data_IF_333495606989
#
_entry.id   IF_333495606989
#
_cell.length_a   1.000
_cell.length_b   1.000
_cell.length_c   1.000
_cell.angle_alpha   90.00
_cell.angle_beta   90.00
_cell.angle_gamma   90.00
#
_symmetry.space_group_name_H-M   'P 1'
#
loop_
_entity.id
_entity.type
_entity.pdbx_description
1 polymer ?
#
# COMPACT_ATOMS: atom_id res chain seq x y z
N UNK A 1 8.98 -12.24 -16.50
CA UNK A 1 10.16 -11.07 -15.88
C UNK A 1 9.36 -10.08 -15.61
N UNK A 2 9.67 -9.41 -14.32
CA UNK A 2 9.05 -8.00 -14.40
C UNK A 2 10.24 -6.89 -15.22
N UNK A 3 9.59 -6.41 -16.03
CA UNK A 3 10.96 -5.10 -16.32
C UNK A 3 11.65 -4.25 -15.76
N UNK A 4 12.50 -4.20 -15.78
CA UNK A 4 13.76 -3.36 -14.93
C UNK A 4 12.76 -1.56 -15.08
N UNK A 5 12.16 -1.68 -16.94
CA UNK A 5 11.96 -0.30 -16.72
C UNK A 5 10.09 -0.34 -16.69
N UNK A 6 9.36 0.77 -16.01
CA UNK A 6 7.59 0.75 -16.31
C UNK A 6 7.29 0.42 -17.38
N UNK A 7 6.22 0.65 -17.54
CA UNK A 7 5.42 0.26 -19.58
C UNK A 7 6.02 2.01 -19.35
N UNK A 8 5.99 2.50 -20.90
CA UNK A 8 5.82 4.18 -21.35
C UNK A 8 4.75 4.54 -21.20
N UNK A 9 3.94 6.08 -21.24
CA UNK A 9 3.16 6.57 -21.35
C UNK A 9 2.83 6.48 -23.12
N UNK A 10 2.04 6.16 -23.25
CA UNK A 10 0.90 5.87 -24.47
C UNK A 10 1.70 7.18 -25.54
N UNK A 11 1.58 7.30 -26.84
CA UNK A 11 1.72 8.39 -27.75
C UNK A 11 1.24 9.49 -27.60
N UNK A 12 1.33 10.68 -26.84
CA UNK A 12 -0.13 12.15 -27.29
C UNK A 12 1.24 12.87 -27.96
N UNK A 13 0.78 13.26 -29.32
CA UNK A 13 1.67 13.69 -30.08
C UNK A 13 2.26 15.42 -29.73
N UNK A 14 3.58 15.43 -30.51
CA UNK A 14 4.27 16.70 -30.27
C UNK A 14 3.18 17.76 -31.61
N UNK A 15 3.48 18.92 -31.81
CA UNK A 15 4.29 19.64 -32.27
C UNK A 15 4.91 21.20 -31.72
N UNK A 16 5.98 21.59 -31.85
CA UNK A 16 6.10 22.83 -31.64
C UNK A 16 7.52 23.79 -31.10
N UNK A 17 8.38 23.54 -31.80
CA UNK A 17 9.35 24.33 -31.56
C UNK A 17 9.57 25.94 -32.09
N UNK A 18 9.73 26.44 -30.31
CA UNK A 18 10.60 27.80 -31.27
C UNK A 18 11.06 28.36 -29.88
N UNK A 19 12.54 28.98 -30.19
CA UNK A 19 13.52 29.34 -29.39
C UNK A 19 14.04 30.55 -28.88
N UNK A 20 14.41 30.96 -27.72
CA UNK A 20 15.41 31.82 -27.71
C UNK A 20 15.77 32.64 -26.02
N UNK A 21 17.13 31.91 -25.14
CA UNK A 21 17.68 33.34 -24.85
C UNK A 21 17.31 34.33 -23.72
N UNK A 22 17.86 34.22 -22.61
CA UNK A 22 19.49 34.92 -22.26
C UNK A 22 19.32 34.61 -20.67
N UNK A 23 20.59 34.49 -19.61
CA UNK A 23 21.64 34.97 -19.23
C UNK A 23 20.80 34.60 -17.24
N UNK A 24 21.44 34.32 -16.69
CA UNK A 24 22.28 34.52 -15.20
C UNK A 24 21.70 35.17 -14.20
N UNK A 25 21.82 34.39 -12.76
CA UNK A 25 21.76 34.80 -11.68
C UNK A 25 21.12 34.08 -10.62
N UNK A 26 21.80 33.91 -9.36
CA UNK A 26 21.85 32.77 -8.61
C UNK A 26 20.48 32.85 -7.38
N UNK A 27 20.68 32.11 -6.71
CA UNK A 27 20.09 31.66 -5.06
C UNK A 27 17.95 32.07 -4.80
N UNK A 28 17.48 31.05 -4.77
CA UNK A 28 16.67 30.17 -4.17
C UNK A 28 16.31 29.07 -4.33
N UNK A 29 16.07 28.92 -3.20
CA UNK A 29 15.53 27.59 -2.50
C UNK A 29 14.60 27.39 -2.58
N UNK A 30 13.49 26.94 -4.01
CA UNK A 30 12.28 26.95 -4.36
C UNK A 30 11.68 25.23 -4.27
N UNK A 31 10.92 24.74 -3.39
CA UNK A 31 9.99 23.69 -2.98
C UNK A 31 9.18 23.70 -4.04
N UNK A 32 9.65 22.76 -5.12
CA UNK A 32 8.75 22.15 -6.23
C UNK A 32 7.41 21.52 -5.54
N UNK A 33 6.10 22.46 -5.26
CA UNK A 33 5.43 21.54 -5.33
C UNK A 33 4.84 20.91 -6.70
N UNK A 34 4.91 19.88 -6.52
CA UNK A 34 4.51 18.74 -7.41
C UNK A 34 3.07 18.81 -7.69
N UNK A 35 3.06 19.76 -8.66
CA UNK A 35 1.08 19.60 -8.69
C UNK A 35 0.75 18.60 -9.74
N UNK A 36 0.94 17.71 -9.06
CA UNK A 36 0.35 16.40 -10.40
C UNK A 36 -1.36 16.57 -11.17
N UNK A 37 -1.62 16.44 -12.34
CA UNK A 37 -2.88 16.72 -12.91
C UNK A 37 -3.89 16.74 -11.68
N UNK A 38 -4.51 17.58 -11.64
CA UNK A 38 -5.93 17.72 -11.24
C UNK A 38 -6.67 16.66 -10.83
N UNK A 39 -6.57 16.04 -10.09
CA UNK A 39 -7.44 14.87 -9.61
C UNK A 39 -8.75 15.61 -9.39
N UNK A 40 -9.82 15.49 -10.38
CA UNK A 40 -10.77 15.76 -9.80
C UNK A 40 -11.10 15.34 -8.22
N UNK A 41 -11.06 16.70 -7.12
CA UNK A 41 -10.82 16.88 -5.77
C UNK A 41 -12.38 16.13 -5.29
N UNK A 42 -12.45 15.02 -5.32
CA UNK A 42 -14.36 14.78 -4.84
C UNK A 42 -13.87 15.48 -3.31
N UNK A 43 -15.09 15.99 -2.99
CA UNK A 43 -15.05 16.55 -1.50
C UNK A 43 -15.09 15.71 -0.34
N UNK A 44 -14.36 15.99 0.17
CA UNK A 44 -13.74 15.30 2.04
C UNK A 44 -14.44 14.29 2.45
N UNK A 45 -13.84 13.13 2.90
CA UNK A 45 -14.44 11.95 3.50
C UNK A 45 -15.45 12.86 4.77
N UNK A 46 -15.20 14.43 5.18
CA UNK A 46 -16.10 15.10 6.02
C UNK A 46 -17.62 15.56 5.63
N UNK A 47 -16.99 16.04 4.01
CA UNK A 47 -18.08 16.43 2.85
C UNK A 47 -19.46 15.53 2.43
N UNK A 48 -18.99 14.16 2.48
CA UNK A 48 -20.08 13.23 2.75
C UNK A 48 -20.42 12.44 3.58
N UNK A 49 -19.90 12.51 4.60
CA UNK A 49 -20.03 12.10 6.26
C UNK A 49 -21.29 13.49 6.71
N UNK A 50 -20.94 14.62 6.34
CA UNK A 50 -21.87 15.95 6.77
C UNK A 50 -23.17 15.95 5.49
N UNK A 51 -22.81 15.56 4.42
CA UNK A 51 -24.21 15.40 3.53
C UNK A 51 -25.13 13.91 3.62
N UNK A 52 -24.85 13.04 4.08
CA UNK A 52 -25.13 11.67 4.89
C UNK A 52 -25.92 12.08 5.73
N UNK A 53 -25.34 12.97 6.99
CA UNK A 53 -25.96 12.81 8.08
C UNK A 53 -27.29 13.97 7.65
N UNK A 54 -26.88 14.97 6.92
CA UNK A 54 -27.83 16.22 6.47
C UNK A 54 -29.22 15.28 5.90
N UNK A 55 -28.97 14.65 4.18
CA UNK A 55 -29.60 14.04 4.03
C UNK A 55 -30.57 12.94 4.97
N UNK A 56 -29.71 12.00 5.74
CA UNK A 56 -30.60 11.69 6.65
C UNK A 56 -31.78 12.18 7.41
N UNK A 57 -31.49 13.58 7.49
CA UNK A 57 -32.34 14.58 8.73
C UNK A 57 -33.04 15.15 7.58
N UNK A 58 -32.84 15.27 6.27
CA UNK A 58 -34.34 15.99 5.14
C UNK A 58 -34.94 14.95 4.58
N UNK A 59 -34.67 13.79 4.95
CA UNK A 59 -35.79 12.98 4.00
C UNK A 59 -37.04 12.67 4.98
N UNK A 60 -37.34 13.00 6.37
CA UNK A 60 -38.34 12.89 6.70
C UNK A 60 -39.11 13.88 7.83
N UNK A 61 -40.13 14.35 7.33
CA UNK A 61 -40.46 15.28 8.34
C UNK A 61 -41.29 14.76 9.59
N UNK A 62 -41.62 15.39 10.82
CA UNK A 62 -41.61 15.22 12.31
C UNK A 62 -42.50 14.16 12.74
N UNK A 63 -42.07 13.36 13.98
CA UNK A 63 -40.81 13.36 14.92
C UNK A 63 -39.97 12.61 14.88
N UNK A 64 -39.37 11.98 13.57
CA UNK A 64 -37.64 11.51 13.95
C UNK A 64 -36.78 12.25 14.34
N UNK A 65 -36.49 13.09 14.96
CA UNK A 65 -35.47 14.07 15.42
C UNK A 65 -34.31 13.08 16.40
N UNK A 66 -34.87 11.86 17.16
CA UNK A 66 -34.23 11.41 17.74
C UNK A 66 -33.44 10.36 17.47
N UNK A 67 -33.73 9.84 16.53
CA UNK A 67 -32.80 8.54 15.04
C UNK A 67 -31.37 9.35 15.03
N UNK A 68 -31.78 10.69 14.74
CA UNK A 68 -30.14 11.42 14.90
C UNK A 68 -28.90 11.08 15.65
N UNK A 69 -28.75 10.68 16.62
CA UNK A 69 -27.55 10.37 17.43
C UNK A 69 -26.89 8.91 16.83
N UNK A 70 -27.42 8.15 16.70
CA UNK A 70 -27.10 6.68 16.29
C UNK A 70 -26.94 7.07 14.84
N UNK A 71 -27.25 7.63 13.71
CA UNK A 71 -26.69 7.13 12.68
C UNK A 71 -25.80 8.51 12.71
N UNK A 72 -25.84 9.72 13.13
CA UNK A 72 -24.67 10.77 13.07
C UNK A 72 -23.12 10.34 13.55
N UNK A 73 -23.62 9.38 15.35
CA UNK A 73 -22.37 9.05 16.08
C UNK A 73 -21.72 7.85 14.29
N UNK A 74 -22.34 7.50 13.91
CA UNK A 74 -22.14 6.07 13.20
C UNK A 74 -21.12 6.74 12.07
N UNK A 75 -22.03 7.99 11.42
CA UNK A 75 -20.82 8.57 10.52
C UNK A 75 -19.80 9.38 10.70
N UNK A 76 -19.89 9.65 11.83
CA UNK A 76 -18.48 10.01 12.62
C UNK A 76 -17.87 9.13 12.39
N UNK A 77 -17.78 7.92 13.16
CA UNK A 77 -17.14 6.82 12.99
C UNK A 77 -16.42 6.41 12.08
N UNK A 78 -17.17 6.31 10.88
CA UNK A 78 -17.47 5.80 9.38
C UNK A 78 -16.15 6.81 8.73
N UNK A 79 -16.41 7.53 8.97
CA UNK A 79 -15.18 9.34 8.68
C UNK A 79 -13.98 9.31 9.08
N UNK A 80 -14.23 9.23 10.66
CA UNK A 80 -13.16 9.44 10.97
C UNK A 80 -11.97 8.20 11.67
N UNK A 81 -12.96 6.76 12.08
CA UNK A 81 -12.12 5.38 12.11
C UNK A 81 -12.59 4.51 10.85
N UNK A 82 -12.53 4.96 9.65
CA UNK A 82 -12.82 3.60 8.63
C UNK A 82 -12.31 2.23 9.05
N UNK A 83 -11.07 2.11 9.69
CA UNK A 83 -10.18 1.03 8.96
C UNK A 83 -10.68 0.41 10.44
N UNK A 84 -11.49 0.52 11.98
CA UNK A 84 -11.66 0.49 13.01
C UNK A 84 -12.42 -1.17 12.93
N UNK A 85 -12.27 -1.84 13.79
CA UNK A 85 -13.66 -3.12 13.13
C UNK A 85 -14.57 -2.85 13.35
N UNK A 86 -15.09 -1.82 14.65
CA UNK A 86 -16.43 -1.72 14.48
C UNK A 86 -17.41 -0.69 13.45
N UNK A 87 -16.46 -0.28 12.71
CA UNK A 87 -16.55 0.62 11.30
C UNK A 87 -16.98 -0.84 9.90
N UNK A 88 -16.82 -1.87 10.26
CA UNK A 88 -16.87 -3.03 8.87
C UNK A 88 -18.61 -3.35 8.64
N UNK A 89 -18.41 -3.60 7.66
CA UNK A 89 -20.18 -3.75 7.34
C UNK A 89 -20.85 -4.56 7.89
N UNK A 90 -20.06 -5.42 8.63
CA UNK A 90 -21.04 -6.52 9.33
C UNK A 90 -21.37 -5.97 10.77
N UNK A 91 -20.49 -4.90 10.94
CA UNK A 91 -20.51 -4.92 12.43
C UNK A 91 -21.71 -3.32 12.63
N UNK A 92 -21.54 -2.61 11.63
CA UNK A 92 -22.68 -1.43 11.27
C UNK A 92 -23.83 -1.76 10.86
N UNK A 93 -24.22 -2.90 10.02
CA UNK A 93 -25.51 -4.10 9.64
C UNK A 93 -25.74 -3.98 11.02
N UNK A 94 -25.18 -5.34 11.14
CA UNK A 94 -25.69 -6.68 12.44
C UNK A 94 -25.95 -5.59 13.53
N UNK A 95 -24.61 -5.04 13.89
CA UNK A 95 -25.00 -4.06 15.72
C UNK A 95 -26.18 -2.92 15.56
N UNK A 96 -26.75 -2.50 14.74
CA UNK A 96 -27.73 -1.64 14.27
C UNK A 96 -29.06 -2.55 14.50
N UNK A 97 -29.02 -3.95 13.67
CA UNK A 97 -30.16 -4.44 13.66
C UNK A 97 -30.25 -5.19 14.87
N UNK A 98 -29.49 -5.81 15.41
CA UNK A 98 -29.34 -6.94 17.55
C UNK A 98 -30.07 -5.72 17.79
N UNK A 99 -29.16 -4.28 17.95
CA UNK A 99 -29.17 -3.77 19.19
C UNK A 99 -31.17 -2.93 18.92
N UNK A 100 -31.80 -2.98 18.10
CA UNK A 100 -33.09 -2.62 17.69
C UNK A 100 -34.11 -4.16 18.05
N UNK A 101 -33.28 -5.06 17.64
CA UNK A 101 -34.54 -6.12 18.04
C UNK A 101 -34.32 -6.62 19.44
N UNK A 102 -33.18 -6.19 20.15
CA UNK A 102 -32.95 -6.24 21.94
C UNK A 102 -33.96 -5.23 22.46
N UNK A 103 -34.12 -3.78 21.96
CA UNK A 103 -34.78 -2.56 22.51
C UNK A 103 -36.51 -3.01 22.27
N UNK A 104 -36.88 -3.68 21.31
CA UNK A 104 -38.18 -3.96 20.92
C UNK A 104 -38.63 -5.07 21.91
N UNK A 105 -37.65 -6.04 22.09
CA UNK A 105 -37.89 -7.46 22.69
C UNK A 105 -38.29 -6.81 24.61
N UNK A 106 -37.31 -6.15 25.06
CA UNK A 106 -37.38 -5.68 26.12
C UNK A 106 -38.57 -5.00 26.24
N UNK A 107 -39.02 -4.02 25.43
CA UNK A 107 -39.90 -2.76 25.94
C UNK A 107 -41.61 -3.90 25.68
N UNK A 108 -41.71 -4.67 24.49
CA UNK A 108 -43.04 -5.67 24.24
C UNK A 108 -43.05 -6.32 25.64
N UNK A 109 -42.38 -6.87 26.07
CA UNK A 109 -42.00 -7.57 27.66
C UNK A 109 -42.51 -6.94 28.78
N UNK A 110 -42.16 -6.07 28.76
CA UNK A 110 -42.10 -4.74 30.03
C UNK A 110 -43.21 -4.02 29.95
N UNK A 111 -43.91 -3.92 28.57
CA UNK A 111 -45.31 -2.94 28.38
C UNK A 111 -46.14 -3.49 29.63
N UNK A 112 -46.58 -5.11 29.73
CA UNK A 112 -47.61 -5.67 30.55
C UNK A 112 -47.11 -5.37 32.08
N UNK A 113 -45.67 -5.10 32.53
CA UNK A 113 -45.42 -5.38 33.83
C UNK A 113 -45.28 -3.62 34.21
N UNK A 114 -45.67 -2.79 33.89
CA UNK A 114 -45.51 -1.17 34.22
C UNK A 114 -44.18 -0.78 34.49
N UNK A 115 -43.42 -1.39 33.80
CA UNK A 115 -41.33 -0.98 34.42
C UNK A 115 -41.72 0.44 33.88
N UNK A 116 -40.83 1.30 34.66
CA UNK A 116 -40.29 2.46 34.45
C UNK A 116 -39.74 2.75 33.36
N UNK A 117 -39.83 4.18 32.38
CA UNK A 117 -38.98 4.27 31.06
C UNK A 117 -37.63 3.85 31.25
N UNK A 118 -37.07 4.74 32.63
CA UNK A 118 -35.82 4.68 32.61
C UNK A 118 -34.91 3.01 32.61
N UNK A 119 -35.68 2.25 33.46
CA UNK A 119 -35.63 0.90 33.72
C UNK A 119 -35.40 0.15 32.83
N UNK A 120 -36.44 0.01 31.71
CA UNK A 120 -36.75 -0.26 29.96
C UNK A 120 -35.28 0.15 29.02
N UNK A 121 -35.01 1.55 29.58
CA UNK A 121 -34.04 2.18 28.82
C UNK A 121 -32.71 0.95 29.23
N UNK A 122 -32.13 1.47 30.51
CA UNK A 122 -30.93 0.48 30.45
C UNK A 122 -31.01 -0.61 30.31
N UNK A 123 -31.90 -1.88 30.60
CA UNK A 123 -32.08 -3.04 30.18
C UNK A 123 -32.22 -3.19 28.69
N UNK A 124 -32.63 -2.23 27.72
CA UNK A 124 -32.67 -2.84 26.52
C UNK A 124 -30.84 -2.13 26.00
N UNK A 125 -30.20 -1.37 26.75
CA UNK A 125 -29.04 -0.78 25.89
C UNK A 125 -28.11 -1.80 26.63
N UNK A 126 -28.11 -2.59 27.68
CA UNK A 126 -27.63 -3.90 28.22
C UNK A 126 -27.55 -4.53 27.93
N UNK A 127 -28.64 -5.29 27.18
CA UNK A 127 -29.04 -6.35 26.22
C UNK A 127 -28.70 -6.47 25.28
N UNK A 128 -28.59 -5.27 24.49
CA UNK A 128 -27.84 -4.54 23.20
C UNK A 128 -26.59 -5.17 22.78
N UNK A 129 -25.35 -4.01 23.75
CA UNK A 129 -24.66 -5.11 24.86
C UNK A 129 -24.46 -5.89 24.23
N UNK A 130 -24.63 -6.64 25.31
CA UNK A 130 -24.24 -8.21 25.48
C UNK A 130 -24.61 -9.24 24.25
N UNK A 131 -25.69 -8.52 23.62
CA UNK A 131 -26.10 -9.69 22.52
C UNK A 131 -25.02 -9.11 21.00
N UNK A 132 -24.58 -7.43 20.76
CA UNK A 132 -23.42 -7.11 19.94
C UNK A 132 -22.06 -8.04 20.60
N UNK A 133 -21.56 -7.92 21.49
CA UNK A 133 -20.67 -8.75 22.01
C UNK A 133 -20.39 -10.14 21.53
N UNK A 134 -21.60 -10.98 22.06
CA UNK A 134 -21.77 -12.63 21.30
C UNK A 134 -22.00 -12.71 20.25
N UNK A 135 -22.61 -11.69 19.34
CA UNK A 135 -22.47 -12.50 17.97
C UNK A 135 -20.89 -11.30 17.02
N UNK A 136 -19.95 -10.79 17.93
CA UNK A 136 -18.94 -10.46 17.48
C UNK A 136 -19.38 -8.79 16.36
N UNK A 137 -20.73 -8.23 16.61
CA UNK A 137 -21.06 -6.73 15.71
C UNK A 137 -21.21 -6.19 16.54
N UNK A 138 -19.99 -5.80 17.78
CA UNK A 138 -20.01 -4.43 18.58
C UNK A 138 -19.73 -3.09 17.81
N UNK A 139 -21.05 -2.28 17.33
CA UNK A 139 -20.96 -1.02 16.66
C UNK A 139 -21.12 0.10 18.20
N UNK A 140 -20.80 0.77 18.27
CA UNK A 140 -20.75 1.84 19.65
C UNK A 140 -22.39 2.95 19.93
N UNK A 141 -22.70 3.29 18.53
CA UNK A 141 -23.75 3.84 18.17
C UNK A 141 -25.24 2.85 18.15
N UNK A 142 -24.96 1.52 18.22
CA UNK A 142 -26.11 0.53 18.17
C UNK A 142 -26.57 0.81 19.47
N UNK A 143 -25.89 1.57 20.66
CA UNK A 143 -26.82 1.46 21.92
C UNK A 143 -27.66 2.58 21.88
N UNK A 144 -27.11 3.52 21.43
CA UNK A 144 -27.96 4.77 20.87
C UNK A 144 -29.52 4.88 20.56
N UNK A 145 -29.07 3.40 19.44
CA UNK A 145 -30.66 2.73 18.73
C UNK A 145 -31.73 2.02 19.95
N UNK A 146 -30.56 1.80 20.62
CA UNK A 146 -31.99 0.90 21.46
C UNK A 146 -32.43 1.72 22.72
N UNK A 147 -31.72 2.80 22.96
CA UNK A 147 -31.97 3.68 23.63
C UNK A 147 -33.30 4.31 22.99
N UNK A 148 -33.36 4.99 21.46
CA UNK A 148 -33.90 5.98 20.97
C UNK A 148 -35.14 4.33 20.76
N UNK A 149 -35.30 3.60 20.70
CA UNK A 149 -36.16 2.77 20.12
C UNK A 149 -37.13 2.49 21.65
N UNK A 150 -36.58 2.31 22.85
CA UNK A 150 -37.65 2.09 24.18
C UNK A 150 -38.20 3.98 24.45
N UNK A 151 -37.57 5.03 23.82
CA UNK A 151 -37.91 6.07 23.94
C UNK A 151 -39.53 6.35 23.04
N UNK A 152 -39.76 5.91 22.02
CA UNK A 152 -40.62 5.77 21.00
C UNK A 152 -42.16 5.29 21.72
N UNK A 153 -43.24 5.61 21.38
CA UNK A 153 -44.56 4.95 21.38
C UNK A 153 -44.48 3.53 21.27
N UNK A 154 -45.09 2.46 22.18
CA UNK A 154 -45.06 1.22 21.57
C UNK A 154 -45.57 1.39 20.23
N UNK A 155 -44.77 0.86 19.27
CA UNK A 155 -44.91 0.53 17.89
C UNK A 155 -44.65 -0.35 17.26
N UNK A 156 -45.48 -0.92 16.13
CA UNK A 156 -44.95 -2.30 15.15
C UNK A 156 -43.92 -2.46 15.06
N UNK A 157 -43.33 -3.69 15.39
CA UNK A 157 -41.73 -3.83 14.88
C UNK A 157 -41.74 -3.80 13.30
N UNK A 158 -42.26 -4.05 12.35
CA UNK A 158 -42.16 -3.51 10.82
C UNK A 158 -42.08 -2.18 10.37
N UNK A 159 -42.74 -1.06 11.45
CA UNK A 159 -43.05 0.02 11.15
C UNK A 159 -41.65 0.58 11.31
N UNK A 160 -41.37 0.82 13.22
CA UNK A 160 -39.99 0.80 13.50
C UNK A 160 -38.71 0.66 12.85
N UNK A 161 -38.85 -0.55 11.87
CA UNK A 161 -37.68 -1.14 11.18
C UNK A 161 -37.99 -0.41 9.88
N UNK A 162 -38.93 -0.15 9.74
CA UNK A 162 -39.19 1.08 8.06
C UNK A 162 -38.15 1.80 8.15
N UNK A 163 -38.39 2.54 9.39
CA UNK A 163 -37.68 3.93 9.43
C UNK A 163 -36.29 4.09 9.93
N UNK A 164 -35.10 2.53 10.24
CA UNK A 164 -34.44 2.58 10.50
C UNK A 164 -33.50 1.87 8.69
N UNK A 165 -34.24 1.29 8.00
CA UNK A 165 -33.66 0.04 7.68
C UNK A 165 -32.58 1.33 6.41
N UNK A 166 -32.99 2.38 5.59
CA UNK A 166 -32.53 3.18 5.08
C UNK A 166 -31.14 3.99 5.18
N UNK A 167 -31.37 4.53 6.58
CA UNK A 167 -30.09 4.51 7.37
C UNK A 167 -29.01 3.70 7.49
N UNK A 168 -29.42 2.34 7.99
CA UNK A 168 -28.71 1.26 7.79
C UNK A 168 -27.90 1.18 6.47
N UNK A 169 -28.54 1.09 5.40
CA UNK A 169 -28.36 0.50 4.19
C UNK A 169 -27.38 1.46 3.40
N UNK A 170 -27.43 2.63 4.23
CA UNK A 170 -26.76 3.61 3.93
C UNK A 170 -25.17 3.93 4.14
N UNK A 171 -25.21 3.69 5.54
CA UNK A 171 -23.84 3.66 6.09
C UNK A 171 -23.01 2.06 5.63
N UNK A 172 -23.69 1.14 5.73
CA UNK A 172 -23.55 -0.01 5.23
C UNK A 172 -23.20 -0.01 3.69
N UNK A 173 -23.33 0.67 3.21
CA UNK A 173 -23.40 0.80 1.98
C UNK A 173 -21.58 1.95 1.93
N UNK A 174 -21.88 2.87 2.29
CA UNK A 174 -20.20 3.51 2.62
C UNK A 174 -19.18 2.95 3.41
N UNK A 175 -19.53 2.14 4.22
CA UNK A 175 -18.44 0.76 4.51
C UNK A 175 -18.03 -0.05 3.97
N UNK A 176 -18.94 -0.43 3.06
CA UNK A 176 -18.27 -1.42 1.60
C UNK A 176 -17.81 -0.60 0.81
N UNK A 177 -18.21 0.56 0.31
CA UNK A 177 -17.45 1.49 -0.60
C UNK A 177 -15.79 1.78 0.11
N UNK A 178 -15.95 2.38 1.25
CA UNK A 178 -14.55 2.70 1.83
C UNK A 178 -13.66 1.49 1.82
N UNK A 179 -14.35 -0.37 2.32
CA UNK A 179 -13.24 -0.90 1.72
C UNK A 179 -13.35 -1.87 0.29
N UNK A 180 -13.78 -1.01 -0.78
CA UNK A 180 -13.88 -1.04 -2.09
C UNK A 180 -12.58 -0.21 -2.85
N UNK A 181 -12.09 1.18 -1.97
CA UNK A 181 -11.47 2.11 -2.06
C UNK A 181 -10.30 1.55 -2.21
N UNK A 182 -10.04 0.70 -0.86
CA UNK A 182 -8.80 0.28 -0.74
C UNK A 182 -7.79 -0.57 -2.20
N UNK A 183 -7.07 0.32 -2.69
CA UNK A 183 -5.89 -0.44 -3.31
C UNK A 183 -5.28 -1.13 -2.72
N UNK A 184 -5.13 -2.54 -2.57
CA UNK A 184 -3.91 -2.99 -2.26
C UNK A 184 -2.54 -2.36 -2.77
N UNK A 185 -2.03 -1.78 -2.17
CA UNK A 185 -0.42 -1.81 -2.21
C UNK A 185 -0.30 -2.78 -3.65
N UNK A 186 0.43 -2.58 -4.69
CA UNK A 186 0.51 -3.58 -5.82
C UNK A 186 1.95 -4.07 -4.97
N UNK A 187 2.14 -4.98 -4.68
CA UNK A 187 3.52 -5.31 -4.61
C UNK A 187 4.16 -5.48 -5.97
N UNK A 188 5.28 -5.00 -6.25
CA UNK A 188 5.79 -5.57 -7.84
C UNK A 188 5.89 -6.76 -7.75
N UNK A 189 5.00 -7.72 -7.78
CA UNK A 189 4.71 -9.01 -8.19
C UNK A 189 5.74 -9.38 -9.03
N UNK A 190 6.12 -10.79 -9.10
CA UNK A 190 6.57 -11.97 -10.19
C UNK A 190 5.52 -12.09 -10.78
N UNK A 191 4.48 -11.84 -10.95
CA UNK A 191 3.56 -11.71 -12.13
C UNK A 191 2.66 -13.30 -11.20
N UNK A 192 3.08 -14.12 -9.90
CA UNK A 192 2.71 -14.74 -9.52
C UNK A 192 2.08 -15.05 -8.11
N UNK A 193 1.18 -15.83 -8.00
CA UNK A 193 0.19 -15.90 -7.14
C UNK A 193 0.85 -16.25 -5.25
N UNK A 194 1.85 -16.46 -5.48
CA UNK A 194 2.93 -16.07 -4.29
C UNK A 194 3.27 -15.22 -4.04
N UNK A 195 2.77 -14.74 -2.37
CA UNK A 195 3.64 -14.01 -1.66
C UNK A 195 5.14 -13.35 -1.83
N UNK A 196 5.45 -11.99 -1.74
CA UNK A 196 6.75 -11.99 -1.80
C UNK A 196 7.71 -12.30 -0.89
N UNK A 197 9.22 -12.34 -1.23
CA UNK A 197 10.18 -13.03 -0.50
C UNK A 197 10.03 -12.90 0.96
N UNK A 198 10.30 -11.22 0.94
CA UNK A 198 10.03 -10.51 2.66
C UNK A 198 8.51 -10.50 3.47
N UNK A 199 7.41 -11.27 2.45
CA UNK A 199 6.02 -11.50 3.13
C UNK A 199 6.18 -12.91 3.34
N UNK A 200 7.03 -13.89 2.95
CA UNK A 200 6.63 -15.42 3.40
C UNK A 200 7.33 -15.41 4.70
N UNK A 201 7.99 -14.81 5.00
CA UNK A 201 8.98 -14.95 6.35
C UNK A 201 8.12 -13.99 7.37
N UNK A 202 7.31 -13.15 6.89
CA UNK A 202 6.74 -12.45 8.20
C UNK A 202 5.50 -13.26 8.92
N UNK A 203 5.46 -12.82 10.27
CA UNK A 203 4.49 -13.21 11.11
C UNK A 203 3.51 -12.79 10.71
N UNK A 204 2.57 -14.40 10.36
CA UNK A 204 0.89 -14.55 9.71
C UNK A 204 -0.34 -13.66 10.81
N UNK A 205 -1.39 -13.58 10.10
CA UNK A 205 -2.20 -13.11 11.22
C UNK A 205 -2.69 -13.90 12.35
N UNK A 206 -2.41 -14.95 12.11
CA UNK A 206 -2.96 -16.32 13.09
C UNK A 206 -2.05 -16.13 14.32
N UNK A 207 -0.65 -15.90 14.13
CA UNK A 207 0.08 -15.55 15.12
C UNK A 207 0.18 -14.44 15.67
N UNK A 208 -0.17 -13.68 14.89
CA UNK A 208 -0.41 -12.23 15.43
C UNK A 208 -1.63 -12.17 16.28
N UNK A 209 -2.82 -12.97 16.30
CA UNK A 209 -3.86 -12.82 17.04
C UNK A 209 -3.62 -14.17 18.12
N UNK A 210 -2.82 -14.87 17.80
CA UNK A 210 -2.57 -15.48 19.53
C UNK A 210 -1.70 -14.68 20.20
N UNK A 211 -0.61 -13.86 20.01
CA UNK A 211 0.09 -13.30 20.57
C UNK A 211 -0.54 -11.92 21.39
N UNK A 212 -1.44 -11.53 20.55
CA UNK A 212 -2.71 -10.77 21.22
C UNK A 212 -3.66 -11.21 22.31
N UNK A 213 -3.83 -12.58 22.37
CA UNK A 213 -4.91 -12.90 22.99
C UNK A 213 -4.12 -13.35 23.96
N UNK A 214 -2.82 -13.83 24.49
CA UNK A 214 -2.22 -14.16 25.64
C UNK A 214 -1.55 -13.22 26.35
N UNK A 215 -1.50 -12.03 25.65
CA UNK A 215 -0.99 -10.73 26.32
C UNK A 215 -1.78 -9.58 26.52
N UNK A 216 -3.37 -10.11 26.16
CA UNK A 216 -4.39 -9.52 27.01
C UNK A 216 -4.93 -8.27 25.52
N UNK A 217 -4.26 -7.69 24.77
CA UNK A 217 -3.94 -6.96 23.95
C UNK A 217 -5.44 -6.59 22.97
N UNK A 218 -6.11 -5.86 23.67
CA UNK A 218 -7.02 -5.22 22.69
C UNK A 218 -6.86 -4.49 21.74
N UNK A 219 -6.23 -4.76 20.61
CA UNK A 219 -5.45 -3.19 19.75
C UNK A 219 -6.21 -3.59 18.80
N UNK A 220 -7.15 -2.39 18.33
CA UNK A 220 -7.90 -1.80 17.63
C UNK A 220 -7.50 -1.87 15.86
N UNK A 221 -5.78 -2.66 15.63
CA UNK A 221 -5.59 -2.57 14.32
C UNK A 221 -5.91 -3.40 13.93
N UNK A 222 -6.30 -3.32 12.15
CA UNK A 222 -6.55 -4.36 11.77
C UNK A 222 -5.31 -5.89 11.24
N UNK A 223 -5.29 -6.86 11.82
CA UNK A 223 -3.60 -7.66 11.32
C UNK A 223 -2.66 -7.04 10.24
N UNK A 224 -3.27 -6.40 9.38
CA UNK A 224 -2.51 -6.37 8.10
C UNK A 224 -1.97 -4.63 8.48
N UNK A 225 -2.57 -4.13 9.45
CA UNK A 225 -1.94 -3.10 9.98
C UNK A 225 -0.75 -3.32 10.45
N UNK A 226 -0.83 -4.19 11.54
CA UNK A 226 0.03 -4.77 12.78
C UNK A 226 0.88 -4.97 11.55
N UNK A 227 1.34 -6.12 10.89
CA UNK A 227 2.19 -6.44 10.12
C UNK A 227 2.49 -5.26 9.28
N UNK A 228 2.38 -4.47 8.80
CA UNK A 228 2.96 -3.04 8.19
C UNK A 228 3.77 -2.83 9.13
N UNK A 229 3.59 -2.17 10.54
CA UNK A 229 3.78 -1.65 11.74
C UNK A 229 4.97 -2.43 11.89
N UNK A 230 5.13 -3.54 12.44
CA UNK A 230 6.10 -4.44 12.83
C UNK A 230 7.23 -4.62 11.86
N UNK A 231 6.62 -4.59 10.57
CA UNK A 231 8.20 -4.72 9.03
C UNK A 231 8.43 -3.14 9.39
N UNK A 232 8.33 -2.26 9.45
CA UNK A 232 8.80 -0.44 9.30
C UNK A 232 9.61 -0.50 10.60
N UNK A 233 9.33 -1.32 11.81
CA UNK A 233 9.52 -1.46 13.26
C UNK A 233 11.28 -2.25 12.90
N UNK A 234 11.12 -3.20 12.51
CA UNK A 234 11.81 -4.05 11.98
C UNK A 234 13.00 -3.30 11.12
N UNK A 235 12.93 -2.76 10.39
CA UNK A 235 14.10 -2.07 9.73
C UNK A 235 14.59 -0.85 10.18
N UNK A 236 13.91 -0.26 10.94
CA UNK A 236 14.09 0.78 12.21
C UNK A 236 15.14 0.26 12.94
N UNK A 237 14.67 -0.90 13.42
CA UNK A 237 15.59 -1.50 14.21
C UNK A 237 16.52 -2.67 14.01
N UNK A 238 16.14 -2.96 12.70
CA UNK A 238 17.75 -3.44 11.94
C UNK A 238 19.05 -1.97 11.69
N UNK A 239 18.09 -0.62 11.17
CA UNK A 239 18.92 0.05 11.30
C UNK A 239 19.81 1.04 12.07
N UNK A 240 19.20 0.40 13.15
CA UNK A 240 20.03 1.15 15.16
C UNK A 240 20.35 0.09 14.96
N UNK A 241 20.67 -1.66 15.13
CA UNK A 241 20.86 -2.41 15.81
C UNK A 241 22.73 -2.50 14.73
N UNK A 242 22.91 -1.71 13.97
CA UNK A 242 24.16 -1.45 13.14
C UNK A 242 24.65 -2.89 12.88
N UNK A 243 23.68 -3.55 11.85
CA UNK A 243 24.49 -4.27 10.70
C UNK A 243 26.08 -3.80 10.31
N UNK A 244 26.96 -4.34 10.75
CA UNK A 244 28.29 -3.59 10.48
C UNK A 244 28.49 -3.67 8.66
N UNK A 245 27.82 -4.69 7.97
CA UNK A 245 28.35 -5.03 6.71
C UNK A 245 27.23 -4.23 5.75
N UNK A 246 28.22 -3.07 5.32
CA UNK A 246 28.12 -1.97 4.32
C UNK A 246 28.00 -2.35 2.70
N UNK A 247 27.29 -1.85 1.55
CA UNK A 247 27.98 -2.15 0.27
C UNK A 247 28.78 -1.90 -0.21
N UNK A 248 29.86 -1.11 0.16
CA UNK A 248 30.90 -1.22 -0.36
C UNK A 248 32.27 -2.25 -0.08
N UNK A 249 31.78 -2.72 1.01
CA UNK A 249 32.66 -4.07 1.76
C UNK A 249 32.22 -5.41 0.34
N UNK A 250 31.47 -5.58 -0.20
CA UNK A 250 31.09 -6.88 -0.98
C UNK A 250 30.81 -6.44 -2.38
N UNK A 251 30.70 -5.34 -2.75
CA UNK A 251 29.94 -4.97 -4.10
C UNK A 251 31.73 -5.06 -5.13
N UNK A 252 30.97 -5.42 -6.03
CA UNK A 252 32.01 -5.68 -7.14
C UNK A 252 32.61 -4.40 -7.62
N UNK A 253 34.30 -4.60 -8.45
CA UNK A 253 34.70 -3.08 -8.14
C UNK A 253 35.19 -2.81 -9.64
N UNK A 254 35.39 -4.60 -9.83
CA UNK A 254 36.03 -4.60 -11.42
C UNK A 254 34.47 -4.36 -12.30
N UNK A 255 34.63 -2.99 -12.76
CA UNK A 255 33.43 -2.61 -13.62
C UNK A 255 33.46 -2.81 -15.45
N UNK A 256 32.48 -3.68 -15.74
CA UNK A 256 32.48 -3.02 -17.05
C UNK A 256 31.49 -2.67 -17.55
N UNK A 257 31.81 -1.17 -18.12
CA UNK A 257 30.98 -0.33 -18.57
C UNK A 257 31.04 0.03 -20.15
N UNK A 258 29.89 0.68 -20.88
CA UNK A 258 29.92 1.44 -21.99
C UNK A 258 29.81 3.22 -22.17
N UNK A 259 30.11 3.66 -23.25
CA UNK A 259 29.76 4.65 -23.50
C UNK A 259 28.36 5.37 -24.07
N UNK A 260 27.64 6.61 -24.12
CA UNK A 260 26.23 6.59 -24.37
C UNK A 260 26.34 6.43 -26.02
N UNK A 261 27.68 6.36 -26.63
CA UNK A 261 27.85 6.35 -28.49
C UNK A 261 27.70 5.01 -28.94
N UNK A 262 28.69 4.31 -27.98
CA UNK A 262 28.69 2.70 -28.07
C UNK A 262 27.50 2.04 -28.87
N UNK A 263 27.67 1.20 -29.54
CA UNK A 263 26.55 0.51 -30.64
C UNK A 263 25.36 -0.81 -29.48
N UNK A 264 24.62 -0.80 -30.20
CA UNK A 264 23.54 -1.63 -29.34
C UNK A 264 24.03 -2.98 -29.46
N UNK A 265 24.80 -3.50 -30.46
CA UNK A 265 25.97 -4.41 -30.97
C UNK A 265 26.61 -4.77 -30.06
N UNK A 266 27.56 -3.18 -29.31
CA UNK A 266 28.66 -3.59 -28.68
C UNK A 266 28.24 -3.90 -27.09
N UNK A 267 27.09 -3.18 -26.80
CA UNK A 267 26.41 -4.02 -25.68
C UNK A 267 25.82 -5.37 -25.51
N UNK A 268 25.48 -5.66 -26.56
CA UNK A 268 24.51 -7.67 -26.33
C UNK A 268 25.96 -7.97 -26.82
N UNK A 269 27.18 -7.93 -27.60
CA UNK A 269 28.13 -8.65 -27.32
C UNK A 269 28.94 -8.40 -26.21
N UNK A 270 28.64 -7.37 -25.48
CA UNK A 270 29.84 -6.98 -23.96
C UNK A 270 28.69 -8.04 -22.98
N UNK A 271 27.67 -7.79 -22.96
CA UNK A 271 26.47 -8.54 -22.19
C UNK A 271 26.81 -10.10 -21.98
N UNK A 272 27.20 -10.89 -23.27
CA UNK A 272 27.37 -12.05 -23.59
C UNK A 272 28.61 -12.33 -23.15
N UNK A 273 30.19 -11.63 -23.66
CA UNK A 273 31.12 -12.01 -23.42
C UNK A 273 31.48 -12.27 -21.80
N UNK A 274 30.92 -11.21 -21.08
CA UNK A 274 31.22 -11.07 -19.71
C UNK A 274 29.96 -11.78 -18.50
N UNK A 275 29.11 -12.57 -19.57
CA UNK A 275 27.89 -13.48 -19.14
C UNK A 275 27.26 -12.43 -17.93
N UNK A 276 27.28 -11.31 -17.89
CA UNK A 276 26.34 -10.01 -17.29
C UNK A 276 25.41 -9.39 -18.02
N UNK A 277 24.01 -9.46 -17.34
CA UNK A 277 22.36 -9.37 -17.35
C UNK A 277 22.62 -7.62 -17.31
N UNK A 278 23.15 -6.88 -17.03
CA UNK A 278 22.74 -4.88 -16.65
C UNK A 278 24.15 -4.54 -16.66
N UNK A 279 24.24 -3.48 -17.95
CA UNK A 279 25.79 -2.95 -18.18
C UNK A 279 25.48 -1.35 -17.79
N UNK A 280 26.08 -0.63 -17.09
CA UNK A 280 26.26 1.03 -16.85
C UNK A 280 26.65 1.10 -18.12
N UNK A 281 26.04 2.30 -18.54
CA UNK A 281 26.54 3.49 -19.54
C UNK A 281 26.60 5.03 -18.89
N UNK A 282 28.34 4.95 -18.88
CA UNK A 282 29.23 5.91 -18.31
C UNK A 282 30.12 6.90 -19.42
N UNK A 283 29.78 7.90 -18.84
CA UNK A 283 30.91 9.53 -19.82
C UNK A 283 31.48 9.71 -17.90
N UNK A 284 32.82 10.12 -18.47
CA UNK A 284 33.48 10.69 -17.23
C UNK A 284 33.54 10.46 -16.07
N UNK A 285 33.34 8.91 -15.76
CA UNK A 285 33.26 8.60 -14.73
C UNK A 285 32.14 7.97 -13.53
N UNK A 286 30.65 9.11 -14.50
CA UNK A 286 29.34 9.60 -14.07
C UNK A 286 28.57 8.07 -14.80
N UNK A 287 27.81 7.87 -13.99
CA UNK A 287 26.65 7.25 -14.65
C UNK A 287 25.75 7.99 -14.77
N UNK A 288 25.19 7.26 -16.15
CA UNK A 288 23.94 7.65 -16.97
C UNK A 288 23.17 7.10 -17.33
N UNK A 289 22.93 5.88 -17.06
CA UNK A 289 21.94 5.00 -17.51
C UNK A 289 22.34 3.78 -17.50
N UNK A 290 21.28 2.58 -17.74
CA UNK A 290 21.55 0.94 -17.71
C UNK A 290 21.17 0.40 -18.57
N UNK A 291 21.90 -0.55 -19.30
CA UNK A 291 20.81 -1.59 -20.57
C UNK A 291 21.32 -2.87 -19.92
N UNK A 292 19.93 -3.26 -19.64
CA UNK A 292 19.85 -4.91 -19.85
C UNK A 292 19.54 -6.10 -20.61
N UNK A 293 20.32 -7.00 -20.63
CA UNK A 293 19.92 -8.23 -21.58
C UNK A 293 18.26 -8.08 -22.14
N UNK A 294 17.34 -7.77 -21.00
CA UNK A 294 15.75 -8.32 -21.43
C UNK A 294 15.53 -6.92 -22.32
N UNK A 295 16.35 -5.36 -21.85
CA UNK A 295 15.99 -4.73 -22.80
C UNK A 295 16.62 -4.90 -24.39
N UNK A 296 17.60 -5.06 -24.12
CA UNK A 296 18.02 -5.37 -25.74
C UNK A 296 17.16 -6.76 -26.39
N UNK A 297 16.66 -7.75 -26.09
CA UNK A 297 15.85 -8.68 -26.21
C UNK A 297 14.75 -7.97 -26.80
N UNK A 298 14.13 -7.11 -25.75
CA UNK A 298 12.63 -6.60 -26.03
C UNK A 298 12.63 -5.35 -27.35
N UNK A 299 14.12 -4.62 -27.31
CA UNK A 299 14.15 -3.76 -28.42
C UNK A 299 13.97 -4.41 -29.81
N UNK A 300 14.61 -5.98 -29.67
CA UNK A 300 14.73 -6.74 -31.22
C UNK A 300 13.24 -7.42 -31.60
N UNK A 301 12.11 -7.04 -30.70
CA UNK A 301 10.78 -7.81 -30.92
C UNK A 301 11.11 -9.52 -30.28
N UNK A 302 12.42 -9.97 -29.81
CA UNK A 302 12.18 -11.29 -29.57
C UNK A 302 11.48 -12.14 -28.07
N UNK A 303 10.68 -10.82 -27.51
CA UNK A 303 9.87 -11.11 -26.60
C UNK A 303 8.29 -11.16 -26.55
N UNK A 304 8.49 -11.15 -28.11
CA UNK A 304 6.51 -11.61 -28.09
C UNK A 304 6.56 -12.89 -28.92
N UNK A 305 5.53 -13.43 -28.47
CA UNK A 305 5.78 -14.73 -28.95
C UNK A 305 5.05 -15.23 -30.55
N UNK A 306 4.81 -13.75 -30.71
CA UNK A 306 4.40 -13.95 -32.62
C UNK A 306 6.03 -13.26 -33.25
N UNK A 307 6.62 -13.95 -33.90
CA UNK A 307 7.61 -13.64 -34.52
C UNK A 307 7.42 -13.38 -35.80
N UNK A 308 7.25 -11.98 -36.33
CA UNK A 308 7.19 -11.43 -37.63
C UNK A 308 8.42 -11.30 -38.32
N UNK A 309 8.40 -11.92 -39.53
CA UNK A 309 9.82 -11.78 -40.07
C UNK A 309 10.58 -11.23 -40.73
N UNK A 310 9.75 -9.89 -40.75
CA UNK A 310 9.95 -8.25 -41.09
C UNK A 310 10.78 -7.77 -40.18
N UNK A 311 11.25 -8.86 -38.49
CA UNK A 311 11.97 -8.05 -37.27
C UNK A 311 13.21 -8.27 -37.99
N UNK A 312 13.74 -8.87 -38.56
CA UNK A 312 14.98 -9.08 -38.81
C UNK A 312 15.91 -7.71 -39.98
N UNK A 313 15.09 -6.73 -40.72
CA UNK A 313 15.57 -6.00 -41.22
C UNK A 313 15.83 -5.37 -40.64
N UNK A 314 15.18 -4.36 -39.19
CA UNK A 314 15.18 -3.83 -38.52
C UNK A 314 16.09 -3.96 -37.37
N UNK A 315 16.42 -4.76 -37.16
CA UNK A 315 17.29 -5.60 -36.00
C UNK A 315 19.28 -4.96 -36.48
N UNK A 316 19.07 -5.28 -37.63
CA UNK A 316 20.62 -4.38 -38.17
C UNK A 316 20.96 -2.85 -38.29
N UNK A 317 19.83 -2.13 -37.95
CA UNK A 317 19.73 -1.11 -37.81
C UNK A 317 19.95 -0.33 -36.30
N UNK A 318 18.95 -1.24 -35.65
CA UNK A 318 18.71 -1.17 -34.07
C UNK A 318 20.08 -1.94 -33.61
N UNK A 319 20.83 -2.44 -34.05
CA UNK A 319 22.20 -3.17 -33.78
C UNK A 319 23.11 -1.79 -33.62
N UNK A 320 22.99 -1.26 -34.80
CA UNK A 320 24.10 -0.01 -34.80
C UNK A 320 23.29 1.11 -34.48
N UNK A 321 21.81 1.55 -33.87
CA UNK A 321 21.92 2.63 -33.04
C UNK A 321 22.83 2.37 -31.55
N UNK A 322 22.60 4.00 -31.11
CA UNK A 322 23.68 4.22 -29.66
C UNK A 322 22.48 3.76 -28.62
N UNK A 323 23.50 3.46 -27.49
CA UNK A 323 22.83 2.50 -26.39
C UNK A 323 22.23 3.70 -25.56
N UNK A 324 22.64 5.02 -26.28
CA UNK A 324 21.82 6.01 -25.18
C UNK A 324 20.36 6.11 -25.54
N UNK A 325 19.83 5.29 -26.67
CA UNK A 325 18.52 5.26 -27.36
C UNK A 325 17.73 3.96 -26.52
N UNK A 326 18.32 3.00 -25.94
CA UNK A 326 17.55 2.02 -24.84
C UNK A 326 18.04 1.96 -23.86
N UNK A 327 18.67 3.05 -22.74
CA UNK A 327 19.56 3.29 -21.79
C UNK A 327 17.84 3.64 -20.73
N UNK A 328 17.72 3.23 -19.48
CA UNK A 328 16.90 3.24 -18.65
C UNK A 328 17.43 4.07 -17.54
N UNK A 329 16.54 4.73 -16.78
CA UNK A 329 17.27 5.57 -15.36
C UNK A 329 17.53 4.37 -14.81
N UNK A 330 18.77 4.47 -13.86
CA UNK A 330 19.36 3.38 -13.43
C UNK A 330 18.55 3.72 -11.68
N UNK A 331 17.97 2.77 -10.89
CA UNK A 331 18.04 2.68 -9.49
C UNK A 331 19.52 2.51 -9.05
N UNK A 332 19.63 3.32 -7.94
CA UNK A 332 21.37 3.46 -7.67
C UNK A 332 21.29 3.31 -6.24
N UNK A 333 22.75 3.61 -5.13
CA UNK A 333 22.73 3.05 -3.81
C UNK A 333 24.33 3.70 -3.96
N UNK A 334 24.30 4.34 -2.78
CA UNK A 334 25.47 4.84 -2.60
C UNK A 334 26.53 3.78 -2.16
N UNK A 335 27.67 3.85 -1.82
CA UNK A 335 28.68 2.69 -0.76
C UNK A 335 28.39 2.49 0.44
N UNK A 336 28.40 3.66 1.09
CA UNK A 336 27.87 3.14 2.24
C UNK A 336 26.49 2.73 3.17
N UNK A 337 25.34 2.79 2.29
CA UNK A 337 24.33 2.05 2.73
C UNK A 337 24.02 0.78 3.11
N UNK A 338 23.49 0.55 4.11
CA UNK A 338 23.58 -0.35 4.76
C UNK A 338 22.75 -1.88 3.92
N UNK A 339 23.38 -3.00 4.34
CA UNK A 339 22.96 -4.01 3.33
C UNK A 339 21.13 -4.29 3.85
N UNK A 340 20.72 -3.71 4.62
CA UNK A 340 19.21 -3.59 5.32
C UNK A 340 18.38 -3.49 4.16
N UNK A 341 18.87 -2.25 3.78
CA UNK A 341 18.49 -1.26 2.73
C UNK A 341 18.23 -1.33 1.34
N UNK A 342 19.31 -2.03 1.30
CA UNK A 342 19.35 -3.19 0.06
C UNK A 342 18.80 -4.43 -0.37
N UNK A 343 18.09 -5.25 0.36
CA UNK A 343 17.78 -6.21 0.62
C UNK A 343 16.65 -6.03 -0.38
N UNK A 344 15.60 -5.40 0.18
CA UNK A 344 14.49 -5.42 -0.19
C UNK A 344 13.99 -4.91 -1.79
N UNK A 345 15.02 -4.19 -2.45
CA UNK A 345 15.31 -4.17 -3.61
C UNK A 345 15.66 -4.67 -4.63
N UNK A 346 16.91 -6.08 -4.14
CA UNK A 346 16.91 -7.20 -5.08
C UNK A 346 16.14 -8.46 -4.17
N UNK A 347 15.21 -8.37 -3.77
CA UNK A 347 14.51 -9.41 -3.10
C UNK A 347 12.88 -9.52 -3.67
N UNK A 348 12.29 -8.08 -3.18
CA UNK A 348 10.99 -7.65 -3.82
C UNK A 348 10.19 -6.92 -4.58
N UNK A 349 11.50 -5.84 -5.19
CA UNK A 349 11.23 -4.98 -6.02
C UNK A 349 11.68 -5.57 -7.74
N UNK A 350 11.98 -6.43 -7.83
CA UNK A 350 12.90 -7.62 -8.91
C UNK A 350 13.97 -6.66 -9.70
N UNK A 351 14.74 -6.48 -8.56
CA UNK A 351 16.28 -5.54 -9.08
C UNK A 351 17.04 -7.15 -8.83
N UNK A 352 17.89 -7.13 -9.83
CA UNK A 352 18.98 -8.45 -9.94
C UNK A 352 20.25 -7.93 -10.07
N UNK A 353 20.31 -6.58 -10.35
CA UNK A 353 21.79 -5.77 -10.14
C UNK A 353 21.73 -4.36 -9.82
N UNK A 354 22.64 -3.59 -9.29
CA UNK A 354 22.54 -2.31 -8.45
C UNK A 354 23.58 -1.59 -8.61
N UNK A 355 23.93 -0.38 -9.58
CA UNK A 355 24.99 0.16 -9.35
C UNK A 355 24.87 0.90 -8.11
N UNK A 356 26.62 1.36 -7.69
CA UNK A 356 26.99 1.44 -6.78
C UNK A 356 27.66 3.02 -6.67
N UNK A 357 27.58 3.87 -6.28
CA UNK A 357 27.65 5.23 -6.46
C UNK A 357 28.46 5.82 -5.36
N UNK A 358 29.57 6.66 -5.31
CA UNK A 358 30.35 7.35 -4.30
C UNK A 358 29.55 8.58 -3.94
N UNK A 359 30.29 9.11 -3.11
CA UNK A 359 30.00 10.60 -2.60
C UNK A 359 29.90 11.69 -3.44
N UNK A 360 30.74 11.48 -4.97
CA UNK A 360 30.53 11.92 -6.06
C UNK A 360 30.09 11.90 -6.82
N UNK A 361 28.60 10.94 -6.71
CA UNK A 361 27.99 10.67 -7.89
C UNK A 361 28.54 9.71 -8.52
N UNK A 362 30.14 8.98 -8.81
CA UNK A 362 30.63 8.24 -9.66
C UNK A 362 30.43 7.06 -9.33
N UNK A 363 30.54 6.43 -11.03
CA UNK A 363 30.00 4.51 -10.65
C UNK A 363 31.58 4.38 -9.87
N UNK A 364 31.11 3.31 -8.52
CA UNK A 364 32.05 2.81 -8.10
C UNK A 364 32.30 1.37 -7.74
N UNK A 365 30.97 1.06 -7.54
CA UNK A 365 30.42 -0.48 -8.05
C UNK A 365 29.59 -1.27 -8.30
N UNK A 366 29.14 -2.23 -8.78
CA UNK A 366 28.28 -3.31 -9.12
C UNK A 366 27.56 -4.52 -7.90
N UNK A 367 26.68 -4.18 -7.26
CA UNK A 367 26.16 -5.28 -6.88
C UNK A 367 24.65 -5.71 -7.41
N UNK A 368 25.11 -7.51 -7.24
CA UNK A 368 24.07 -8.95 -7.77
C UNK A 368 23.22 -9.60 -6.45
N UNK A 369 22.16 -10.16 -6.66
CA UNK A 369 21.65 -10.97 -6.16
C UNK A 369 22.91 -12.04 -5.23
N UNK A 370 23.55 -12.51 -6.26
CA UNK A 370 25.09 -13.44 -6.17
C UNK A 370 25.67 -13.08 -5.02
N UNK A 371 25.92 -11.41 -5.00
CA UNK A 371 26.79 -11.26 -4.15
C UNK A 371 26.36 -10.57 -2.82
N UNK A 372 25.34 -10.72 -2.73
CA UNK A 372 24.04 -10.20 -1.81
C UNK A 372 24.06 -11.55 -0.67
N UNK A 373 23.45 -12.74 -1.40
CA UNK A 373 23.71 -13.68 -0.89
C UNK A 373 24.70 -14.31 -0.53
N UNK A 374 26.00 -14.11 -0.90
CA UNK A 374 27.58 -14.32 -0.56
C UNK A 374 27.78 -13.88 0.83
N UNK A 375 27.83 -11.97 0.90
CA UNK A 375 27.88 -11.53 1.85
C UNK A 375 27.11 -11.56 3.24
N UNK A 376 25.87 -11.88 2.27
CA UNK A 376 24.81 -12.46 4.18
C UNK A 376 25.07 -14.08 4.82
N UNK A 377 25.45 -14.98 4.06
CA UNK A 377 25.94 -15.93 4.22
C UNK A 377 27.39 -15.81 5.14
N UNK A 378 28.24 -15.02 4.88
CA UNK A 378 29.62 -14.81 5.37
C UNK A 378 29.04 -13.90 6.73
N UNK A 379 28.77 -12.86 6.87
CA UNK A 379 27.67 -12.66 8.30
C UNK A 379 27.38 -13.04 9.01
N UNK A 380 26.70 -13.73 8.11
CA UNK A 380 26.06 -15.07 9.12
C UNK A 380 27.29 -16.38 9.83
N UNK A 381 27.76 -16.52 8.63
CA UNK A 381 28.59 -17.28 9.89
C UNK A 381 29.96 -17.29 10.76
N UNK A 382 30.23 -15.38 10.40
CA UNK A 382 31.23 -14.97 11.12
C UNK A 382 30.70 -14.59 12.46
N UNK A 383 28.81 -14.36 12.57
CA UNK A 383 28.55 -13.77 13.47
C UNK A 383 27.87 -14.84 14.46
N UNK A 384 28.08 -16.23 14.21
CA UNK A 384 27.77 -17.81 14.68
C UNK A 384 28.85 -18.26 15.45
N UNK A 385 30.32 -17.86 15.25
CA UNK A 385 31.29 -18.28 16.06
C UNK A 385 31.41 -18.03 17.24
N UNK A 386 30.96 -18.93 18.25
CA UNK A 386 31.54 -18.12 19.59
C UNK A 386 32.70 -17.78 20.42
N UNK A 387 32.97 -16.40 21.15
CA UNK A 387 34.01 -15.56 20.90
C UNK A 387 35.47 -16.97 21.21
N UNK A 388 36.13 -16.50 20.54
CA UNK A 388 37.74 -17.67 20.50
C UNK A 388 37.94 -17.32 22.41
N UNK A 389 38.58 -18.71 22.65
CA UNK A 389 38.71 -18.57 24.06
C UNK A 389 39.65 -17.70 24.49
#
# INVERSE_FOLDING_TARGET
MAPVCPPPAGPGGHPGHRAARTRHGPGAVSGAADRGPARLAWPDPLAWAWLAAVMGVLAWAPPPWLMLPAFGASAVLLAALPDAPVCRPRAVALGMAVSALSAWAVQSSTQALGVPAWMEAALAVALALGLMLRVQALHPPGGAMALWWVLQPPAEPLQALWHILPGVLLLTGWSLWNLRRRRPAQPAGHGTRDALPGERLAPTAAQWQAVMAEEGLKIDLAPEQLQRLYRRLRWLGAESAGTALRVGDFMSRDLVTLPPDASVRDAWRTLQRHRIRLLPVVEDGRLLGVVSLVDVLKRLGLDQEDFPPEGLRDAGLLMAAPVSSLMCEPRTVHEDTSVERLVPQLSDWGLHHVPVLDGQQRLVGMVSQSDLIAALHDDLVHRGAPPAP
#
